data_IF_364925942513
#
_entry.id   IF_364925942513
#
_cell.length_a   1.000
_cell.length_b   1.000
_cell.length_c   1.000
_cell.angle_alpha   90.00
_cell.angle_beta   90.00
_cell.angle_gamma   90.00
#
_symmetry.space_group_name_H-M   'P 1'
#
loop_
_entity.id
_entity.type
_entity.pdbx_description
1 polymer ?
#
# COMPACT_ATOMS: atom_id res chain seq x y z
N UNK A 1 15.32 -17.05 40.70
CA UNK A 1 16.38 -16.00 40.57
C UNK A 1 17.29 -16.70 38.92
N UNK A 2 17.41 -16.18 37.83
CA UNK A 2 17.10 -14.76 37.65
C UNK A 2 17.09 -14.96 35.86
N UNK A 3 15.59 -14.79 35.25
CA UNK A 3 15.78 -14.47 34.19
C UNK A 3 16.05 -13.18 33.71
N UNK A 4 17.20 -13.50 32.71
CA UNK A 4 18.49 -12.43 32.01
C UNK A 4 18.07 -12.02 31.30
N UNK A 5 17.32 -10.36 30.42
CA UNK A 5 17.96 -9.74 29.37
C UNK A 5 16.72 -9.39 28.66
N UNK A 6 16.28 -8.36 29.08
CA UNK A 6 15.80 -7.44 28.06
C UNK A 6 16.91 -7.20 27.19
N UNK A 7 16.40 -7.49 25.80
CA UNK A 7 17.37 -7.02 24.36
C UNK A 7 16.88 -6.36 23.74
N UNK A 8 16.56 -5.22 23.31
CA UNK A 8 16.47 -4.20 22.67
C UNK A 8 17.17 -4.94 21.32
N UNK A 9 16.64 -5.26 20.51
CA UNK A 9 17.10 -5.20 18.54
C UNK A 9 16.04 -4.38 18.20
N UNK A 10 16.00 -2.95 18.16
CA UNK A 10 16.57 -2.55 16.86
C UNK A 10 15.60 -2.05 16.00
N UNK A 11 15.51 -1.00 16.60
CA UNK A 11 14.26 -0.53 15.69
C UNK A 11 14.81 0.52 14.58
N UNK A 12 15.43 0.31 13.32
CA UNK A 12 15.90 0.24 11.80
C UNK A 12 15.39 -0.33 10.89
N UNK A 13 15.15 0.23 9.66
CA UNK A 13 14.69 0.13 8.71
C UNK A 13 14.41 -1.06 8.07
N UNK A 14 13.20 -0.38 7.49
CA UNK A 14 12.52 0.39 6.22
C UNK A 14 11.68 0.82 5.76
N UNK A 15 12.01 2.09 5.31
CA UNK A 15 10.44 2.71 4.53
C UNK A 15 10.47 1.67 2.73
N UNK A 16 10.10 0.65 3.25
CA UNK A 16 9.81 -0.11 1.96
C UNK A 16 8.53 -0.09 1.58
N UNK A 17 8.28 0.57 0.04
CA UNK A 17 6.78 0.85 0.19
C UNK A 17 6.20 -0.61 -0.23
N UNK A 18 4.88 0.24 0.64
CA UNK A 18 3.92 -1.48 0.85
C UNK A 18 3.62 -2.09 -0.71
N UNK A 19 3.90 -2.01 -2.01
CA UNK A 19 3.38 -2.49 -2.88
C UNK A 19 5.01 -2.50 -3.54
N UNK A 20 4.67 -4.06 -3.87
CA UNK A 20 5.93 -4.83 -4.08
C UNK A 20 5.59 -5.52 -6.15
N UNK A 21 4.10 -5.70 -6.33
CA UNK A 21 4.11 -6.40 -7.64
C UNK A 21 2.76 -5.66 -7.89
N UNK A 22 2.00 -5.55 -8.88
CA UNK A 22 0.99 -5.20 -9.62
C UNK A 22 0.33 -6.55 -9.88
N UNK A 23 -0.80 -7.13 -9.45
CA UNK A 23 -1.88 -8.27 -9.48
C UNK A 23 -2.46 -7.91 -10.71
N UNK A 24 -2.74 -8.99 -11.65
CA UNK A 24 -3.50 -8.82 -13.06
C UNK A 24 -4.77 -9.53 -12.55
N UNK A 25 -5.77 -8.78 -12.03
CA UNK A 25 -7.24 -8.93 -12.22
C UNK A 25 -8.20 -8.26 -13.01
N UNK A 26 -9.27 -9.45 -13.17
CA UNK A 26 -10.21 -8.81 -14.44
C UNK A 26 -10.68 -7.40 -14.35
N UNK A 27 -11.08 -6.64 -14.82
CA UNK A 27 -10.29 -5.06 -14.05
C UNK A 27 -12.31 -5.06 -14.95
N UNK A 28 -13.34 -4.87 -13.75
CA UNK A 28 -14.18 -3.81 -13.77
C UNK A 28 -13.57 -2.24 -14.21
N UNK A 29 -14.65 -1.40 -14.97
CA UNK A 29 -14.17 -0.06 -15.06
C UNK A 29 -15.45 0.55 -14.37
N UNK A 30 -14.54 1.52 -13.31
CA UNK A 30 -15.26 2.68 -12.34
C UNK A 30 -14.90 3.93 -12.69
N UNK A 31 -15.58 4.84 -12.75
CA UNK A 31 -14.97 6.38 -12.91
C UNK A 31 -15.17 6.66 -11.66
N UNK A 32 -14.33 7.53 -11.21
CA UNK A 32 -14.06 7.91 -10.08
C UNK A 32 -13.32 9.49 -9.93
N UNK A 33 -14.08 10.50 -9.27
CA UNK A 33 -13.68 11.57 -9.19
C UNK A 33 -12.59 11.71 -7.74
N UNK A 34 -11.38 12.28 -7.78
CA UNK A 34 -10.66 12.47 -7.13
C UNK A 34 -10.18 13.83 -6.81
N UNK A 35 -10.00 14.73 -5.67
CA UNK A 35 -9.44 15.52 -5.24
C UNK A 35 -8.29 15.95 -6.02
N UNK A 36 -7.54 17.21 -6.39
CA UNK A 36 -6.87 17.57 -7.01
C UNK A 36 -5.55 17.22 -6.17
N UNK A 37 -5.71 17.77 -5.02
CA UNK A 37 -4.79 17.48 -4.44
C UNK A 37 -3.90 15.48 -3.91
N UNK A 38 -5.27 15.03 -4.17
CA UNK A 38 -4.83 13.36 -4.11
C UNK A 38 -4.14 13.76 -5.24
N UNK A 39 -5.20 13.89 -6.54
CA UNK A 39 -3.31 13.27 -7.82
C UNK A 39 -2.51 13.75 -7.67
N UNK A 40 -2.15 15.17 -7.08
CA UNK A 40 -0.79 15.30 -7.13
C UNK A 40 0.27 14.46 -6.47
N UNK A 41 -0.31 13.75 -5.01
CA UNK A 41 0.13 13.57 -4.35
C UNK A 41 0.26 11.45 -4.63
N UNK A 42 -0.55 11.46 -5.66
CA UNK A 42 -0.87 9.59 -6.12
C UNK A 42 0.58 9.76 -7.43
N UNK A 43 0.65 11.35 -8.10
CA UNK A 43 1.59 11.15 -8.76
C UNK A 43 3.17 10.86 -8.26
N UNK A 44 3.00 12.20 -7.12
CA UNK A 44 4.89 11.99 -6.72
C UNK A 44 4.91 10.59 -5.82
N UNK A 45 3.90 10.00 -5.58
CA UNK A 45 4.28 8.46 -4.92
C UNK A 45 4.77 7.57 -5.81
N UNK A 46 3.67 8.05 -6.84
CA UNK A 46 4.46 6.70 -8.50
C UNK A 46 5.58 7.63 -9.08
N UNK A 47 6.54 8.42 -8.45
CA UNK A 47 7.62 8.75 -8.51
C UNK A 47 8.74 7.97 -8.32
N UNK A 48 8.30 8.54 -6.78
CA UNK A 48 9.27 7.85 -5.70
C UNK A 48 9.01 6.06 -5.60
N UNK A 49 8.22 5.76 -5.74
CA UNK A 49 8.38 4.14 -6.65
C UNK A 49 8.81 3.38 -7.67
N UNK A 50 8.95 4.41 -8.95
CA UNK A 50 9.38 3.73 -9.97
C UNK A 50 11.09 3.85 -9.66
N UNK A 51 11.35 5.01 -8.86
CA UNK A 51 12.66 4.73 -8.61
C UNK A 51 13.51 3.86 -7.32
N UNK A 52 12.20 3.45 -7.06
CA UNK A 52 12.26 2.06 -5.66
C UNK A 52 12.53 1.04 -6.71
N UNK A 53 11.41 0.43 -7.39
CA UNK A 53 11.44 -0.85 -7.74
C UNK A 53 12.14 -0.47 -9.92
N UNK A 54 12.89 0.40 -9.82
CA UNK A 54 13.28 0.15 -10.88
C UNK A 54 11.97 0.82 -12.40
N UNK A 55 10.83 0.57 -11.68
CA UNK A 55 9.86 0.00 -13.07
C UNK A 55 9.60 1.24 -13.02
N UNK A 56 8.92 2.00 -14.38
CA UNK A 56 8.03 3.43 -14.74
C UNK A 56 6.86 2.62 -14.66
N UNK A 57 6.08 3.52 -13.68
CA UNK A 57 4.34 3.52 -13.63
C UNK A 57 3.98 4.09 -14.30
N UNK A 58 3.58 3.87 -15.51
CA UNK A 58 3.16 4.15 -17.03
C UNK A 58 1.57 5.42 -16.68
N UNK A 59 1.10 4.46 -15.75
CA UNK A 59 -0.42 4.97 -15.59
C UNK A 59 -0.64 5.22 -13.78
N UNK A 60 -0.90 6.67 -12.94
CA UNK A 60 -0.84 6.59 -12.17
C UNK A 60 -2.52 6.22 -11.16
N UNK A 61 -3.54 5.91 -12.29
CA UNK A 61 -4.15 5.54 -12.04
C UNK A 61 -4.42 3.65 -11.66
N UNK A 62 -3.41 3.21 -12.33
CA UNK A 62 -3.27 2.10 -11.70
C UNK A 62 -2.63 1.61 -10.51
N UNK A 63 -1.90 2.47 -9.99
CA UNK A 63 -1.99 2.15 -8.29
C UNK A 63 -3.42 2.24 -6.89
N UNK A 64 -4.26 2.99 -7.57
CA UNK A 64 -5.59 3.48 -7.00
C UNK A 64 -5.91 2.10 -6.40
N UNK A 65 -6.46 1.30 -7.79
CA UNK A 65 -6.81 -0.28 -7.19
C UNK A 65 -5.77 -1.26 -6.29
N UNK A 66 -4.79 -1.83 -6.50
CA UNK A 66 -3.50 -1.94 -5.36
C UNK A 66 -3.84 -1.35 -4.02
N UNK A 67 -3.83 -0.55 -3.82
CA UNK A 67 -3.74 0.78 -2.92
C UNK A 67 -4.94 0.39 -1.67
N UNK A 68 -6.47 0.57 -2.31
CA UNK A 68 -7.51 0.66 -2.13
C UNK A 68 -7.74 -1.49 -1.49
N UNK A 69 -7.03 -2.04 -1.93
CA UNK A 69 -6.69 -3.26 -1.70
C UNK A 69 -6.40 -3.48 -0.79
N UNK A 70 -5.02 -3.09 -0.29
CA UNK A 70 -4.04 -2.83 0.62
C UNK A 70 -4.34 -2.54 2.23
N UNK A 71 -5.09 -1.37 1.85
CA UNK A 71 -6.03 -0.38 3.07
C UNK A 71 -6.99 -1.50 3.34
N UNK A 72 -7.87 -2.03 2.32
CA UNK A 72 -8.91 -3.12 2.86
C UNK A 72 -8.06 -4.33 3.35
N UNK A 73 -6.72 -5.38 3.04
CA UNK A 73 -5.94 -6.21 3.79
C UNK A 73 -5.86 -5.88 5.00
N UNK A 74 -5.37 -4.79 5.47
CA UNK A 74 -4.85 -4.02 6.42
C UNK A 74 -5.77 -3.47 7.83
N UNK A 75 -6.59 -2.99 7.41
CA UNK A 75 -8.01 -2.93 8.05
C UNK A 75 -8.92 -4.43 8.96
N UNK A 76 -8.21 -4.30 10.11
CA UNK A 76 -8.62 -5.65 11.20
C UNK A 76 -10.02 -5.41 11.29
N UNK A 77 -10.44 -3.98 11.24
CA UNK A 77 -12.36 -3.92 11.67
C UNK A 77 -13.17 -4.20 10.53
N UNK A 78 -12.78 -3.63 9.58
CA UNK A 78 -13.37 -3.96 8.31
C UNK A 78 -12.93 -5.58 8.27
N UNK A 79 -11.69 -6.73 8.48
CA UNK A 79 -11.69 -7.74 8.21
C UNK A 79 -12.38 -8.68 9.03
N UNK A 80 -12.83 -8.01 10.30
CA UNK A 80 -13.96 -8.66 11.19
C UNK A 80 -15.28 -8.57 10.55
N UNK A 81 -15.62 -7.16 10.31
CA UNK A 81 -17.10 -6.96 9.49
C UNK A 81 -17.21 -8.02 8.85
N UNK A 82 -16.35 -7.85 7.56
CA UNK A 82 -16.89 -9.26 6.24
C UNK A 82 -16.81 -10.80 6.81
N UNK A 83 -15.99 -11.17 8.25
CA UNK A 83 -16.43 -12.51 8.57
C UNK A 83 -17.97 -12.57 9.11
N UNK A 84 -18.92 -11.61 9.80
CA UNK A 84 -19.81 -11.72 10.28
C UNK A 84 -20.59 -11.70 9.12
N UNK A 85 -20.63 -11.47 8.44
CA UNK A 85 -21.45 -11.36 6.71
C UNK A 85 -21.87 -12.69 6.37
#
# INVERSE_FOLDING_TARGET
MIWCSNRIQGERMSTRLKITTIPDDKPTRLTVELPAAVYKDLSAYAEVLSRETGEQVKDVTRLIGPMIARFMASDRAFAKARKKS
#
